data_IF_330202333110
#
_entry.id   IF_330202333110
#
_cell.length_a   1.000
_cell.length_b   1.000
_cell.length_c   1.000
_cell.angle_alpha   90.00
_cell.angle_beta   90.00
_cell.angle_gamma   90.00
#
_symmetry.space_group_name_H-M   'P 1'
#
loop_
_entity.id
_entity.type
_entity.pdbx_description
1 polymer ?
#
# COMPACT_ATOMS: atom_id res chain seq x y z
N UNK A 1 9.04 13.45 -18.38
CA UNK A 1 9.69 11.91 -18.65
C UNK A 1 8.04 10.83 -18.54
N UNK A 2 7.61 11.08 -17.25
CA UNK A 2 6.20 10.75 -17.12
C UNK A 2 5.13 10.81 -18.23
N UNK A 3 5.05 12.16 -18.94
CA UNK A 3 4.26 12.58 -20.04
C UNK A 3 4.05 11.73 -21.35
N UNK A 4 6.23 11.62 -21.30
CA UNK A 4 6.34 10.69 -22.45
C UNK A 4 6.09 8.89 -22.21
N UNK A 5 6.04 8.68 -21.36
CA UNK A 5 5.64 7.02 -20.84
C UNK A 5 4.13 7.51 -21.16
N UNK A 6 3.43 8.22 -20.15
CA UNK A 6 1.79 8.23 -20.91
C UNK A 6 1.19 8.16 -22.29
N UNK A 7 1.96 8.80 -23.38
CA UNK A 7 2.23 8.91 -24.48
C UNK A 7 2.32 7.60 -25.39
N UNK A 8 3.47 6.78 -24.62
CA UNK A 8 3.89 5.46 -25.00
C UNK A 8 3.07 4.15 -25.17
N UNK A 9 1.87 4.80 -23.68
CA UNK A 9 0.76 3.53 -23.21
C UNK A 9 -0.52 4.19 -23.78
N UNK A 10 -0.36 5.15 -24.61
CA UNK A 10 -1.89 5.98 -24.75
C UNK A 10 -2.52 4.90 -25.64
N UNK A 11 -3.76 4.36 -25.70
CA UNK A 11 -4.37 3.33 -26.29
C UNK A 11 -4.26 1.82 -26.02
N UNK A 12 -3.26 1.75 -25.01
CA UNK A 12 -3.02 0.32 -24.69
C UNK A 12 -3.79 -0.47 -24.22
N UNK A 13 -4.40 -1.74 -24.47
CA UNK A 13 -5.30 -2.84 -23.81
C UNK A 13 -5.43 -3.27 -22.87
N UNK A 14 -3.99 -3.35 -22.16
CA UNK A 14 -3.92 -4.10 -21.10
C UNK A 14 -2.90 -2.96 -20.35
N UNK A 15 -2.92 -2.08 -20.38
CA UNK A 15 -1.72 -1.45 -19.42
C UNK A 15 -2.15 -0.09 -19.41
N UNK A 16 -2.40 0.93 -18.55
CA UNK A 16 -3.13 2.14 -18.06
C UNK A 16 -1.43 3.03 -17.39
N UNK A 17 -0.75 4.10 -18.11
CA UNK A 17 -0.20 5.06 -17.34
C UNK A 17 -1.36 6.16 -17.45
N UNK A 18 -1.14 6.96 -16.08
CA UNK A 18 -1.74 8.14 -16.11
C UNK A 18 -1.80 9.09 -15.20
N UNK A 19 -1.53 10.16 -14.90
CA UNK A 19 -1.87 10.94 -14.04
C UNK A 19 -2.98 11.56 -13.05
N UNK A 20 -3.28 11.65 -11.73
CA UNK A 20 -4.04 12.39 -11.13
C UNK A 20 -3.98 13.26 -10.37
N UNK A 21 -4.74 14.23 -10.61
CA UNK A 21 -4.70 15.36 -9.30
C UNK A 21 -4.81 15.60 -8.43
N UNK A 22 -4.55 14.53 -7.06
CA UNK A 22 -4.92 14.81 -5.81
C UNK A 22 -5.59 15.76 -4.63
N UNK A 23 -5.07 17.09 -5.50
CA UNK A 23 -5.39 18.53 -4.89
C UNK A 23 -6.77 19.02 -5.13
N UNK A 24 -7.14 18.59 -6.69
CA UNK A 24 -8.13 18.60 -7.07
C UNK A 24 -9.25 17.51 -6.98
N UNK A 25 -9.82 17.73 -8.53
CA UNK A 25 -10.95 16.27 -8.57
C UNK A 25 -10.38 15.17 -8.31
N UNK A 26 -9.05 14.83 -7.88
CA UNK A 26 -8.66 13.73 -7.72
C UNK A 26 -8.71 13.33 -6.31
N UNK A 27 -9.11 13.90 -5.06
CA UNK A 27 -8.31 13.51 -3.84
C UNK A 27 -9.01 12.61 -3.38
N UNK A 28 -10.34 12.18 -3.19
CA UNK A 28 -10.91 11.15 -2.40
C UNK A 28 -10.66 9.71 -3.38
N UNK A 29 -9.48 9.82 -4.69
CA UNK A 29 -9.60 8.37 -5.19
C UNK A 29 -7.65 8.55 -4.28
N UNK A 30 -6.86 9.05 -4.31
CA UNK A 30 -6.08 9.39 -3.26
C UNK A 30 -5.98 9.06 -2.50
N UNK A 31 -6.96 9.33 -1.54
CA UNK A 31 -7.09 9.23 -0.25
C UNK A 31 -7.11 7.64 0.33
N UNK A 32 -8.19 7.04 -0.35
CA UNK A 32 -8.62 6.11 -0.86
C UNK A 32 -7.37 4.69 -1.25
N UNK A 33 -7.11 5.89 -1.86
CA UNK A 33 -4.99 4.61 -2.39
C UNK A 33 -4.15 5.17 -1.49
N UNK A 34 -4.41 5.47 -0.19
CA UNK A 34 -3.56 5.60 0.94
C UNK A 34 -2.37 6.69 0.32
N UNK A 35 -2.45 8.03 -0.72
CA UNK A 35 -1.20 8.75 -1.26
C UNK A 35 -1.38 9.60 -0.05
N UNK A 36 0.05 9.40 1.11
CA UNK A 36 0.35 10.54 1.97
C UNK A 36 1.38 11.82 1.93
N UNK A 37 1.91 11.67 0.38
CA UNK A 37 2.52 12.86 0.20
C UNK A 37 2.86 13.15 -1.54
N UNK A 38 3.09 13.95 -2.03
CA UNK A 38 3.25 14.18 -3.41
C UNK A 38 4.75 14.14 -4.06
N UNK A 39 5.06 13.57 -4.95
CA UNK A 39 4.24 13.00 -6.02
C UNK A 39 4.55 11.61 -5.69
N UNK A 40 3.57 10.57 -5.34
CA UNK A 40 3.53 9.09 -5.25
C UNK A 40 3.00 8.74 -6.66
N UNK A 41 3.92 7.40 -6.65
CA UNK A 41 3.71 6.88 -8.22
C UNK A 41 3.06 5.44 -7.52
N UNK A 42 2.36 4.81 -8.23
CA UNK A 42 1.84 3.33 -7.75
C UNK A 42 1.57 2.86 -8.95
N UNK A 43 1.54 1.53 -8.64
CA UNK A 43 1.28 0.62 -9.95
C UNK A 43 0.54 -0.74 -9.52
N UNK A 44 0.21 -1.63 -10.33
CA UNK A 44 -0.37 -2.69 -10.21
C UNK A 44 -2.08 -2.93 -10.53
N UNK A 45 -3.05 -3.76 -9.79
CA UNK A 45 -3.92 -3.62 -9.86
C UNK A 45 -5.17 -2.61 -9.14
N UNK A 46 -6.31 -1.67 -9.93
CA UNK A 46 -6.72 -0.80 -9.33
C UNK A 46 -7.17 -1.11 -7.98
N UNK A 47 -7.37 -2.07 -7.56
CA UNK A 47 -7.96 -3.16 -6.22
C UNK A 47 -6.74 -3.15 -5.13
N UNK A 48 -5.53 -2.92 -5.60
CA UNK A 48 -4.04 -3.72 -5.06
C UNK A 48 -3.45 -2.92 -5.45
N UNK A 49 -3.41 -1.18 -5.54
CA UNK A 49 -2.30 -0.95 -5.87
C UNK A 49 -1.11 -0.75 -5.25
N UNK A 50 0.40 -0.80 -5.20
CA UNK A 50 1.70 -0.93 -4.69
C UNK A 50 2.04 0.43 -5.10
N UNK A 51 3.04 0.51 -3.99
CA UNK A 51 4.08 1.95 -4.03
C UNK A 51 5.39 1.68 -4.98
N UNK A 52 5.44 2.40 -5.73
CA UNK A 52 7.06 2.45 -7.09
C UNK A 52 8.21 3.17 -6.68
N UNK A 53 8.57 2.06 -5.98
CA UNK A 53 10.12 2.79 -5.66
C UNK A 53 11.41 2.89 -6.34
N UNK A 54 11.21 2.71 -7.94
CA UNK A 54 12.02 2.54 -8.73
C UNK A 54 12.60 3.98 -9.15
N UNK A 55 13.71 4.15 -10.32
CA UNK A 55 14.05 5.33 -11.16
C UNK A 55 12.97 6.07 -11.32
N UNK A 56 12.91 7.51 -11.31
CA UNK A 56 12.10 8.24 -12.32
C UNK A 56 12.16 9.04 -13.47
N UNK A 57 13.80 8.47 -14.23
CA UNK A 57 13.71 8.52 -15.05
C UNK A 57 12.84 7.85 -16.76
N UNK A 58 12.93 8.17 -17.47
CA UNK A 58 11.97 7.55 -18.56
C UNK A 58 13.01 5.89 -19.00
N UNK A 59 13.89 5.92 -18.52
CA UNK A 59 14.46 4.87 -18.67
C UNK A 59 14.28 3.71 -18.56
N UNK A 60 14.39 3.74 -16.93
CA UNK A 60 13.95 2.97 -15.23
C UNK A 60 12.54 2.92 -15.63
N UNK A 61 11.37 4.06 -15.79
CA UNK A 61 10.29 3.95 -16.34
C UNK A 61 9.63 3.18 -17.17
N UNK A 62 10.42 3.37 -17.94
CA UNK A 62 9.95 1.66 -19.01
C UNK A 62 10.15 0.68 -19.34
N UNK A 63 11.26 0.40 -18.51
CA UNK A 63 11.74 -0.83 -18.22
C UNK A 63 10.94 -1.56 -17.23
N UNK A 64 10.92 -0.90 -16.20
CA UNK A 64 9.92 -1.39 -15.38
C UNK A 64 8.27 -1.13 -16.21
N UNK A 65 7.61 -0.61 -16.71
CA UNK A 65 6.05 -0.76 -16.85
C UNK A 65 6.27 -1.90 -18.32
N UNK A 66 7.33 -2.41 -19.26
CA UNK A 66 7.66 -3.30 -20.01
C UNK A 66 7.67 -4.14 -18.93
N UNK A 67 8.12 -4.96 -18.18
CA UNK A 67 8.73 -5.85 -17.25
C UNK A 67 6.74 -6.06 -17.23
N UNK A 68 6.50 -5.30 -16.22
CA UNK A 68 5.35 -5.23 -14.93
C UNK A 68 3.78 -5.10 -15.16
N UNK A 69 3.37 -3.81 -16.19
CA UNK A 69 2.20 -3.52 -16.79
C UNK A 69 2.19 -4.66 -18.30
N UNK A 70 1.62 -6.21 -17.40
CA UNK A 70 1.44 -7.38 -18.67
C UNK A 70 0.05 -7.59 -18.04
N UNK A 71 -1.09 -7.86 -19.12
CA UNK A 71 -2.18 -8.84 -17.84
C UNK A 71 -1.63 -9.22 -17.18
N UNK A 72 -2.53 -9.65 -15.70
CA UNK A 72 -2.43 -10.01 -15.39
C UNK A 72 -3.76 -11.25 -14.67
N UNK A 73 -3.25 -12.21 -14.30
CA UNK A 73 -3.80 -13.18 -13.89
C UNK A 73 -5.48 -12.71 -13.25
N UNK A 74 -6.57 -13.01 -13.63
CA UNK A 74 -7.50 -12.18 -13.25
C UNK A 74 -8.96 -12.88 -13.69
N UNK A 75 -10.42 -12.47 -13.50
CA UNK A 75 -11.29 -12.97 -13.89
C UNK A 75 -11.46 -12.60 -15.30
N UNK A 76 -11.06 -11.42 -15.80
CA UNK A 76 -10.93 -11.21 -17.43
C UNK A 76 -9.67 -11.80 -17.79
N UNK A 77 -9.10 -12.56 -17.52
CA UNK A 77 -7.32 -13.24 -18.13
C UNK A 77 -7.21 -14.59 -17.87
N UNK A 78 -8.28 -15.20 -17.16
CA UNK A 78 -8.30 -16.81 -16.49
C UNK A 78 -6.87 -17.48 -17.22
N UNK A 79 -7.08 -17.28 -18.56
CA UNK A 79 -6.22 -18.22 -19.14
C UNK A 79 -4.44 -17.57 -18.90
N UNK A 80 -4.05 -16.39 -17.62
CA UNK A 80 -3.09 -16.29 -17.69
C UNK A 80 -2.93 -16.73 -15.99
N UNK A 81 -3.83 -17.14 -15.41
CA UNK A 81 -3.88 -17.71 -14.25
C UNK A 81 -3.14 -19.37 -14.15
N UNK A 82 -2.44 -19.71 -12.82
CA UNK A 82 -2.13 -21.03 -12.76
C UNK A 82 -3.18 -22.34 -12.27
N UNK A 83 -3.03 -23.03 -12.09
CA UNK A 83 -4.24 -23.87 -12.24
C UNK A 83 -5.04 -23.75 -10.80
N UNK A 84 -4.35 -23.61 -9.82
CA UNK A 84 -4.76 -23.18 -8.30
C UNK A 84 -5.83 -21.93 -8.39
N UNK A 85 -4.94 -20.85 -8.96
CA UNK A 85 -5.70 -19.67 -8.82
C UNK A 85 -7.10 -19.50 -9.98
N UNK A 86 -6.65 -20.41 -10.73
CA UNK A 86 -8.04 -20.24 -11.79
C UNK A 86 -8.95 -21.38 -10.62
N UNK A 87 -9.19 -22.52 -10.50
CA UNK A 87 -10.07 -23.11 -9.31
C UNK A 87 -10.47 -22.06 -8.59
N UNK A 88 -10.00 -21.32 -8.01
CA UNK A 88 -9.89 -20.15 -6.85
C UNK A 88 -11.19 -19.66 -7.30
N UNK A 89 -10.74 -18.41 -8.35
CA UNK A 89 -11.63 -17.64 -9.28
C UNK A 89 -12.59 -18.20 -9.53
N UNK A 90 -12.76 -19.63 -10.31
CA UNK A 90 -13.90 -20.32 -10.61
C UNK A 90 -14.76 -20.45 -9.43
N UNK A 91 -14.60 -21.01 -8.35
CA UNK A 91 -15.11 -20.83 -7.33
C UNK A 91 -15.60 -19.75 -6.38
N UNK A 92 -15.14 -18.80 -6.44
CA UNK A 92 -15.81 -17.33 -6.71
C UNK A 92 -16.53 -17.08 -7.28
N UNK A 93 -16.50 -17.01 -8.50
CA UNK A 93 -17.31 -16.64 -9.48
C UNK A 93 -18.70 -17.51 -9.32
N UNK A 94 -18.60 -18.80 -9.08
CA UNK A 94 -20.07 -19.67 -8.93
C UNK A 94 -20.42 -19.22 -7.37
N UNK A 95 -19.82 -18.48 -7.08
CA UNK A 95 -20.55 -18.48 -5.27
C UNK A 95 -21.73 -17.55 -5.77
N UNK A 96 -22.67 -16.85 -5.20
CA UNK A 96 -24.07 -16.08 -5.10
C UNK A 96 -23.82 -14.73 -5.10
N UNK A 97 -23.71 -13.97 -5.49
CA UNK A 97 -23.37 -12.68 -5.29
C UNK A 97 -23.69 -11.98 -4.08
N UNK A 98 -25.07 -12.95 -3.32
CA UNK A 98 -24.89 -12.17 -1.48
C UNK A 98 -24.14 -12.86 -0.55
N UNK A 99 -23.83 -14.23 -1.05
CA UNK A 99 -22.73 -14.96 -0.15
C UNK A 99 -21.54 -14.40 -0.53
N UNK A 100 -21.26 -13.94 -1.71
CA UNK A 100 -19.58 -13.39 -1.98
C UNK A 100 -19.97 -12.22 -0.97
N UNK A 101 -20.74 -11.36 -1.02
CA UNK A 101 -20.77 -10.00 -0.34
C UNK A 101 -20.38 -10.31 1.31
N UNK A 102 -21.12 -10.80 1.56
CA UNK A 102 -21.17 -11.47 3.36
C UNK A 102 -19.79 -11.86 3.48
N UNK A 103 -19.11 -12.58 2.60
CA UNK A 103 -17.68 -13.02 2.49
C UNK A 103 -16.71 -11.81 2.80
N UNK A 104 -16.97 -10.96 1.91
CA UNK A 104 -16.13 -9.83 1.83
C UNK A 104 -16.28 -8.66 2.76
N UNK A 105 -17.47 -8.59 3.03
CA UNK A 105 -17.73 -7.61 4.60
C UNK A 105 -17.43 -8.34 5.91
N UNK A 106 -17.62 -9.79 6.23
CA UNK A 106 -16.84 -10.51 7.00
C UNK A 106 -15.11 -10.09 6.89
N UNK A 107 -14.04 -9.93 5.91
CA UNK A 107 -12.91 -9.79 6.05
C UNK A 107 -12.88 -8.61 5.90
N UNK A 108 -13.35 -7.33 5.57
CA UNK A 108 -13.59 -6.14 5.63
C UNK A 108 -13.28 -6.02 7.05
N UNK A 109 -14.42 -6.29 8.16
CA UNK A 109 -14.54 -6.26 9.55
C UNK A 109 -13.68 -6.51 9.85
N UNK A 110 -12.88 -7.77 9.81
CA UNK A 110 -12.04 -8.68 10.56
C UNK A 110 -10.68 -7.97 10.57
N UNK A 111 -10.13 -7.72 9.06
CA UNK A 111 -9.48 -6.27 8.82
C UNK A 111 -9.64 -5.21 9.69
N UNK A 112 -10.59 -4.06 9.86
CA UNK A 112 -10.86 -3.24 10.80
C UNK A 112 -10.46 -3.22 12.36
N UNK A 113 -11.05 -4.66 12.34
CA UNK A 113 -11.37 -5.10 14.09
C UNK A 113 -9.74 -4.96 13.98
N UNK A 114 -8.64 -5.93 13.27
CA UNK A 114 -7.32 -5.44 12.89
C UNK A 114 -6.50 -4.65 13.40
N UNK A 115 -6.92 -3.71 12.41
CA UNK A 115 -5.88 -2.34 12.53
C UNK A 115 -6.29 -1.83 13.90
N UNK A 116 -8.05 -1.69 14.49
CA UNK A 116 -7.57 -0.99 15.53
C UNK A 116 -7.20 -2.09 16.49
N UNK A 117 -7.11 -2.87 17.08
CA UNK A 117 -5.95 -3.68 18.22
C UNK A 117 -4.28 -3.46 17.51
N UNK A 118 -4.14 -3.31 16.38
CA UNK A 118 -2.88 -2.90 16.06
C UNK A 118 -2.77 -1.36 16.31
N UNK A 119 -3.52 -0.50 16.67
CA UNK A 119 -3.40 0.89 17.31
C UNK A 119 -3.29 1.31 18.05
N UNK A 120 -4.13 0.37 19.18
CA UNK A 120 -4.09 0.15 20.51
C UNK A 120 -2.83 -0.04 20.80
N UNK A 121 -2.16 -0.82 20.23
CA UNK A 121 -1.41 -2.02 20.65
C UNK A 121 0.18 -0.28 20.37
N UNK A 122 0.56 -0.23 19.47
CA UNK A 122 0.80 1.07 19.14
C UNK A 122 0.82 1.88 20.00
N UNK A 123 -0.54 2.33 20.57
CA UNK A 123 -0.41 3.72 21.21
C UNK A 123 0.31 3.18 22.70
N UNK A 124 0.08 1.96 23.17
CA UNK A 124 0.81 1.07 24.54
C UNK A 124 2.03 1.20 24.20
N UNK A 125 2.53 0.96 22.87
CA UNK A 125 4.09 1.21 23.18
C UNK A 125 4.60 2.47 22.97
N UNK A 126 4.04 3.27 22.46
CA UNK A 126 4.47 4.87 22.61
C UNK A 126 4.22 5.06 24.33
N UNK A 127 3.29 4.94 25.06
CA UNK A 127 3.51 5.63 26.61
C UNK A 127 4.64 4.79 27.14
N UNK A 128 4.61 3.40 26.79
CA UNK A 128 5.98 2.61 27.09
C UNK A 128 7.35 3.01 26.70
N UNK A 129 7.62 3.54 25.96
CA UNK A 129 8.69 4.58 25.13
C UNK A 129 9.13 5.66 25.90
N UNK A 130 8.00 6.34 25.75
CA UNK A 130 8.13 7.43 26.86
C UNK A 130 7.97 7.48 28.52
N UNK A 131 7.66 6.59 28.96
CA UNK A 131 7.92 6.47 30.66
C UNK A 131 9.82 5.60 30.57
N UNK A 132 10.04 4.92 29.46
CA UNK A 132 11.43 4.45 29.40
C UNK A 132 12.41 5.52 29.53
N UNK A 133 11.83 6.29 28.29
CA UNK A 133 12.81 7.33 28.01
C UNK A 133 12.71 8.45 29.13
N UNK A 134 11.85 8.41 30.01
CA UNK A 134 12.24 9.67 31.26
C UNK A 134 12.56 9.12 32.49
N UNK A 135 12.62 7.29 32.45
CA UNK A 135 13.69 7.03 33.36
C UNK A 135 14.88 6.74 33.32
N UNK A 136 15.36 6.73 31.88
CA UNK A 136 16.63 6.82 31.52
C UNK A 136 17.12 7.99 31.74
N UNK A 137 16.50 9.12 31.25
CA UNK A 137 16.90 10.94 31.76
C UNK A 137 17.52 11.12 33.08
N UNK A 138 15.77 10.70 33.92
CA UNK A 138 16.58 10.91 35.38
C UNK A 138 17.51 9.76 35.61
N UNK A 139 18.28 9.00 35.50
CA UNK A 139 18.83 8.22 35.89
C UNK A 139 20.27 8.94 35.36
N UNK A 140 20.24 9.51 34.37
CA UNK A 140 21.53 10.01 33.68
C UNK A 140 21.47 11.36 34.54
N UNK A 141 20.34 12.15 34.91
CA UNK A 141 20.50 12.94 35.52
C UNK A 141 21.09 12.72 36.79
N UNK A 142 20.76 11.71 37.79
CA UNK A 142 21.25 11.33 39.48
C UNK A 142 22.36 11.13 39.07
N UNK A 143 23.44 10.46 37.68
CA UNK A 143 24.63 9.89 37.51
C UNK A 143 25.43 11.47 37.71
N UNK A 144 24.82 12.06 37.05
CA UNK A 144 25.13 13.34 36.42
C UNK A 144 25.54 14.39 37.74
N UNK A 145 24.74 14.43 38.55
CA UNK A 145 24.45 15.00 40.11
C UNK A 145 25.51 14.33 40.96
N UNK A 146 25.68 12.74 40.95
CA UNK A 146 26.44 12.16 41.64
C UNK A 146 28.01 12.64 41.91
N UNK A 147 28.08 13.36 40.93
CA UNK A 147 29.96 13.65 40.82
C UNK A 147 30.65 12.70 39.66
N UNK A 148 30.24 11.58 39.12
CA UNK A 148 30.71 10.59 38.58
C UNK A 148 30.86 10.96 37.10
N UNK A 149 30.06 12.02 36.79
CA UNK A 149 29.90 12.99 35.54
C UNK A 149 31.10 13.89 35.60
N UNK A 150 31.65 13.91 36.14
CA UNK A 150 33.26 15.27 36.28
C UNK A 150 33.97 14.50 36.41
N UNK A 151 34.34 13.05 36.60
CA UNK A 151 35.12 12.15 36.48
C UNK A 151 35.41 11.69 34.90
#
# INVERSE_FOLDING_TARGET
DWDKLMKEYEGSKTALVADVDCTAGGQSLCEKVGVSGYPTIKWGDPSALEDYEGGRDLSSLQSFASENLKPMCSPSNIDLCDDEKKKQIEELMATADDELEAKIKEKEDLMAATEKKFKKRVEKLQSKYQEFQTEKDNTLADIKKSGLGLM
#
